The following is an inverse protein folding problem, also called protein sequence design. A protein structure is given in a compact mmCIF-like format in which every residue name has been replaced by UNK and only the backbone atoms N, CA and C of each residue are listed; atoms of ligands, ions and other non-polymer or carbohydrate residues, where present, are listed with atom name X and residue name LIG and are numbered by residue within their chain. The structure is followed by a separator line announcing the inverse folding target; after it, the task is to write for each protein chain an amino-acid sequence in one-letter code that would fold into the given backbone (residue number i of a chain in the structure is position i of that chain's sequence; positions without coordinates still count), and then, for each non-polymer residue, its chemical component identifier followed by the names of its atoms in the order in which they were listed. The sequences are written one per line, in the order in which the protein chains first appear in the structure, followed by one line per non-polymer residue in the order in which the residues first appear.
data_IF_865821387104
#
_entry.id   IF_865821387104
#
_cell.length_a   1.000
_cell.length_b   1.000
_cell.length_c   1.000
_cell.angle_alpha   90.00
_cell.angle_beta   90.00
_cell.angle_gamma   90.00
#
_symmetry.space_group_name_H-M   'P 1'
#
loop_
_entity.id
_entity.type
_entity.pdbx_description
1 polymer ?
#
# COMPACT_ATOMS: atom_id res chain seq x y z
N UNK A 1 -22.86 4.58 16.79
CA UNK A 1 -22.38 4.96 15.89
C UNK A 1 -23.41 4.03 14.72
N UNK A 2 -23.17 4.14 13.42
CA UNK A 2 -23.89 3.71 12.21
C UNK A 2 -23.77 2.27 11.75
N UNK A 3 -24.15 1.22 11.36
CA UNK A 3 -23.34 0.64 10.92
C UNK A 3 -22.35 1.08 9.12
N UNK A 4 -22.90 1.84 8.78
CA UNK A 4 -22.97 2.68 7.99
C UNK A 4 -21.11 3.19 7.84
N UNK A 5 -21.31 3.87 8.89
CA UNK A 5 -20.02 4.57 9.54
C UNK A 5 -18.97 3.51 10.00
N UNK A 6 -19.78 2.44 10.80
CA UNK A 6 -18.58 1.19 11.11
C UNK A 6 -17.78 0.65 10.34
N UNK A 7 -18.55 0.21 9.21
CA UNK A 7 -17.92 -0.20 7.84
C UNK A 7 -17.10 0.11 7.29
N UNK A 8 -17.42 1.51 7.04
CA UNK A 8 -16.07 2.51 6.41
C UNK A 8 -15.29 2.51 7.20
N UNK A 9 -15.52 2.60 8.46
CA UNK A 9 -14.33 2.67 9.29
C UNK A 9 -13.13 1.20 9.67
N UNK A 10 -13.80 0.11 9.86
CA UNK A 10 -13.22 -1.17 9.45
C UNK A 10 -12.54 -1.25 8.47
N UNK A 11 -13.02 -1.18 7.19
CA UNK A 11 -12.67 -1.04 5.35
C UNK A 11 -11.14 -0.18 5.63
N UNK A 12 -11.59 1.15 6.54
CA UNK A 12 -10.64 2.13 6.08
C UNK A 12 -9.34 1.60 6.87
N UNK A 13 -9.84 0.90 7.85
CA UNK A 13 -8.40 0.35 9.01
C UNK A 13 -7.74 -0.79 7.99
N UNK A 14 -8.53 -1.68 7.66
CA UNK A 14 -8.49 -3.09 6.55
C UNK A 14 -7.84 -2.73 5.34
N UNK A 15 -7.58 -1.59 5.04
CA UNK A 15 -7.31 -1.40 3.02
C UNK A 15 -5.89 -1.79 2.62
N UNK A 16 -5.08 -2.55 3.23
CA UNK A 16 -4.04 -2.99 2.85
C UNK A 16 -4.58 -4.86 2.42
N UNK A 17 -5.83 -5.06 2.61
CA UNK A 17 -5.89 -6.25 2.53
C UNK A 17 -6.43 -6.53 0.90
N UNK A 18 -5.36 -8.21 0.63
CA UNK A 18 -6.02 -8.67 -0.94
C UNK A 18 -7.54 -8.46 -1.40
N UNK A 19 -7.14 -8.80 -2.48
CA UNK A 19 -8.99 -8.77 -3.21
C UNK A 19 -9.61 -9.56 -2.56
N UNK A 20 -9.12 -11.14 -2.54
CA UNK A 20 -9.53 -12.12 -1.65
C UNK A 20 -10.15 -11.75 -0.15
N UNK A 21 -9.33 -10.90 0.65
CA UNK A 21 -9.42 -10.98 2.11
C UNK A 21 -10.62 -10.12 1.36
N UNK A 22 -10.57 -8.97 1.29
CA UNK A 22 -11.92 -7.70 1.29
C UNK A 22 -12.66 -8.58 0.84
N UNK A 23 -12.88 -9.09 -0.20
CA UNK A 23 -14.07 -10.28 -0.45
C UNK A 23 -14.80 -10.52 1.07
N UNK A 24 -13.81 -11.83 1.43
CA UNK A 24 -14.20 -12.19 2.79
C UNK A 24 -14.67 -11.33 3.80
N UNK A 25 -13.64 -10.05 3.89
CA UNK A 25 -14.26 -9.16 5.40
C UNK A 25 -15.81 -8.58 4.42
N UNK A 26 -16.14 -8.14 3.45
CA UNK A 26 -17.28 -7.74 3.14
C UNK A 26 -18.34 -8.46 3.27
N UNK A 27 -18.37 -9.94 2.84
CA UNK A 27 -18.81 -11.00 3.32
C UNK A 27 -19.26 -10.80 5.31
N UNK A 28 -17.85 -10.77 5.66
CA UNK A 28 -18.34 -10.66 7.34
C UNK A 28 -19.01 -9.39 7.68
N UNK A 29 -19.08 -8.32 7.11
CA UNK A 29 -19.58 -7.13 7.71
C UNK A 29 -20.76 -6.77 6.88
N UNK A 30 -21.41 -7.47 6.09
CA UNK A 30 -22.71 -7.67 5.32
C UNK A 30 -23.42 -8.64 6.49
N UNK A 31 -22.68 -9.78 6.96
CA UNK A 31 -23.14 -10.72 8.09
C UNK A 31 -23.52 -10.73 9.15
N UNK A 32 -23.16 -9.00 9.80
CA UNK A 32 -23.58 -8.24 11.03
C UNK A 32 -25.06 -8.15 10.92
N UNK A 33 -25.44 -9.28 11.83
CA UNK A 33 -27.12 -8.46 12.42
C UNK A 33 -26.76 -7.16 13.44
N UNK A 34 -28.28 -6.70 13.36
CA UNK A 34 -27.99 -5.90 14.82
C UNK A 34 -28.25 -6.28 16.33
N UNK A 35 -28.46 -7.98 16.07
CA UNK A 35 -28.50 -8.52 17.56
C UNK A 35 -27.15 -9.15 17.50
N UNK A 36 -25.77 -9.16 16.86
CA UNK A 36 -24.72 -9.23 16.92
C UNK A 36 -23.63 -8.44 17.86
N UNK A 37 -23.14 -9.04 19.08
CA UNK A 37 -22.79 -8.50 19.91
C UNK A 37 -21.88 -8.04 19.67
N UNK A 38 -21.21 -7.66 18.31
CA UNK A 38 -20.43 -6.08 18.17
C UNK A 38 -20.47 -4.98 18.55
N UNK A 39 -19.67 -4.40 19.31
CA UNK A 39 -19.69 -3.19 19.71
C UNK A 39 -19.54 -2.77 18.54
N UNK A 40 -20.28 -1.75 18.03
CA UNK A 40 -20.35 -0.89 16.77
C UNK A 40 -19.54 0.38 17.06
N UNK A 41 -19.41 0.46 18.09
CA UNK A 41 -18.29 2.00 18.49
C UNK A 41 -17.11 1.43 18.63
N UNK A 42 -16.64 0.26 18.41
CA UNK A 42 -15.55 -0.52 18.64
C UNK A 42 -14.44 -0.76 17.46
N UNK A 43 -14.60 -0.19 16.47
CA UNK A 43 -14.31 -0.76 14.62
C UNK A 43 -12.95 -1.00 14.64
N UNK A 44 -11.79 -0.65 15.34
CA UNK A 44 -10.64 -0.68 15.71
C UNK A 44 -10.25 -2.06 16.43
N UNK A 45 -11.00 -2.35 17.40
CA UNK A 45 -10.96 -3.69 18.36
C UNK A 45 -11.34 -4.96 17.02
N UNK A 46 -12.42 -4.55 16.35
CA UNK A 46 -13.43 -5.47 15.55
C UNK A 46 -12.34 -6.00 14.34
N UNK A 47 -11.95 -4.73 13.76
CA UNK A 47 -10.73 -5.18 12.38
C UNK A 47 -9.34 -5.59 13.25
N UNK A 48 -8.78 -5.54 14.40
CA UNK A 48 -7.77 -6.24 15.26
C UNK A 48 -7.95 -7.99 15.18
N UNK A 49 -9.40 -8.22 15.91
CA UNK A 49 -9.81 -9.23 16.26
C UNK A 49 -10.31 -10.07 14.40
N UNK A 50 -10.70 -9.79 13.83
CA UNK A 50 -11.00 -10.04 12.10
C UNK A 50 -9.23 -10.69 11.91
N UNK A 51 -8.68 -9.50 11.98
CA UNK A 51 -7.20 -9.60 11.33
C UNK A 51 -6.32 -11.22 12.43
N UNK A 52 -6.73 -11.33 13.64
CA UNK A 52 -5.77 -12.28 13.86
C UNK A 52 -6.61 -13.68 13.76
N UNK A 53 -7.45 -13.63 13.76
CA UNK A 53 -9.16 -14.78 13.51
C UNK A 53 -8.90 -15.31 12.13
N UNK A 54 -8.63 -14.87 10.66
CA UNK A 54 -8.66 -14.61 9.54
C UNK A 54 -7.62 -14.92 8.33
N UNK A 55 -6.68 -13.44 8.70
CA UNK A 55 -5.58 -13.70 8.42
C UNK A 55 -4.33 -13.61 8.48
N UNK A 56 -3.68 -13.80 9.80
CA UNK A 56 -2.91 -13.95 10.83
C UNK A 56 -2.83 -15.39 10.45
N UNK A 57 -3.49 -16.35 11.37
CA UNK A 57 -3.67 -17.97 11.28
C UNK A 57 -2.99 -18.17 11.97
N UNK A 58 -2.04 -17.89 13.44
CA UNK A 58 -1.07 -18.74 14.42
C UNK A 58 0.20 -18.99 13.55
N UNK A 59 1.14 -17.99 12.41
CA UNK A 59 2.17 -17.72 12.13
C UNK A 59 2.55 -17.60 13.35
N UNK A 60 3.75 -18.49 13.74
CA UNK A 60 5.53 -18.28 14.50
C UNK A 60 5.84 -17.17 14.02
N UNK A 61 6.28 -16.07 13.93
CA UNK A 61 7.05 -15.00 13.64
C UNK A 61 8.01 -14.79 14.60
N UNK A 62 9.23 -15.05 14.29
CA UNK A 62 10.65 -14.67 14.81
C UNK A 62 10.86 -13.21 15.13
N UNK A 63 11.22 -13.13 16.27
CA UNK A 63 11.32 -11.27 16.76
C UNK A 63 12.62 -10.73 15.11
N UNK A 64 13.82 -11.38 14.88
CA UNK A 64 14.20 -10.77 14.03
C UNK A 64 13.43 -10.54 12.59
N UNK A 65 12.58 -10.78 12.44
CA UNK A 65 11.74 -10.66 11.33
C UNK A 65 11.10 -9.58 11.63
N UNK A 66 11.10 -8.46 12.55
CA UNK A 66 10.69 -7.39 12.84
C UNK A 66 11.95 -6.22 12.26
N UNK A 67 13.17 -6.82 12.69
CA UNK A 67 14.05 -5.64 12.12
C UNK A 67 14.75 -5.64 10.72
N UNK A 68 14.56 -7.26 10.38
CA UNK A 68 15.06 -7.47 8.80
C UNK A 68 13.54 -6.98 7.67
N UNK A 69 12.33 -6.91 8.35
CA UNK A 69 11.57 -6.07 7.55
C UNK A 69 11.22 -4.52 7.62
N UNK A 70 11.58 -3.45 8.67
CA UNK A 70 11.58 -2.54 8.38
C UNK A 70 13.02 -2.21 7.48
N UNK A 71 14.54 -2.82 7.75
CA UNK A 71 15.45 -2.42 7.07
C UNK A 71 14.93 -2.54 5.36
N UNK A 72 14.13 -3.95 4.77
CA UNK A 72 13.67 -4.38 3.90
C UNK A 72 12.79 -3.25 3.38
N UNK A 73 11.71 -2.52 4.35
CA UNK A 73 11.02 -1.42 3.91
C UNK A 73 11.79 -0.42 3.66
N UNK A 74 12.63 0.17 4.32
CA UNK A 74 13.44 1.34 4.15
C UNK A 74 13.69 1.49 2.67
N UNK A 75 14.83 0.34 1.95
CA UNK A 75 15.59 0.09 1.02
C UNK A 75 14.09 0.43 0.25
N UNK A 76 13.56 -0.52 0.06
CA UNK A 76 12.24 -0.74 -0.90
C UNK A 76 11.93 1.29 -1.26
N UNK A 77 11.19 1.26 0.25
CA UNK A 77 10.79 2.87 -0.22
C UNK A 77 11.76 4.18 -1.06
N UNK A 78 13.21 4.01 -0.30
CA UNK A 78 14.30 4.12 -0.94
C UNK A 78 14.29 4.35 -2.38
N UNK A 79 14.55 3.04 -3.18
CA UNK A 79 14.35 2.64 -4.30
C UNK A 79 13.18 3.12 -5.16
N UNK A 80 12.07 3.01 -4.89
CA UNK A 80 10.32 3.12 -5.47
C UNK A 80 10.66 5.16 -5.54
N UNK A 81 11.19 5.76 -4.51
CA UNK A 81 11.22 7.17 -4.43
C UNK A 81 12.34 7.62 -5.38
N UNK A 82 13.33 6.56 -5.43
CA UNK A 82 14.39 7.54 -6.44
C UNK A 82 14.21 7.11 -7.82
N UNK A 83 13.40 5.97 -8.20
CA UNK A 83 12.64 5.72 -9.84
C UNK A 83 11.41 6.49 -9.56
N UNK A 84 11.13 7.05 -8.85
CA UNK A 84 9.79 8.13 -9.22
C UNK A 84 10.37 9.73 -9.24
N UNK A 85 11.45 9.95 -8.89
CA UNK A 85 12.26 11.28 -9.26
C UNK A 85 12.99 11.44 -10.45
N UNK A 86 13.76 9.59 -10.39
CA UNK A 86 14.59 9.88 -11.91
C UNK A 86 13.08 10.01 -12.96
N UNK A 87 11.62 9.49 -12.81
CA UNK A 87 10.79 9.94 -13.94
C UNK A 87 10.44 11.33 -14.25
N UNK A 88 10.43 12.12 -12.52
CA UNK A 88 10.56 13.53 -12.43
C UNK A 88 11.59 14.44 -13.03
N UNK A 89 12.63 14.46 -12.72
CA UNK A 89 13.98 14.55 -13.63
C UNK A 89 13.76 14.63 -14.75
N UNK A 90 13.87 13.25 -15.29
CA UNK A 90 13.66 13.28 -17.06
C UNK A 90 12.71 13.70 -17.53
N UNK A 91 11.47 14.11 -17.00
CA UNK A 91 10.33 14.68 -17.70
C UNK A 91 10.62 15.90 -17.85
N UNK A 92 11.23 16.69 -16.41
CA UNK A 92 11.56 17.61 -16.50
C UNK A 92 12.81 18.50 -17.58
N UNK A 93 14.02 17.32 -16.99
CA UNK A 93 15.49 17.73 -18.41
C UNK A 93 14.46 17.49 -20.09
N UNK A 94 13.24 16.42 -20.29
CA UNK A 94 13.07 15.98 -21.66
C UNK A 94 12.23 17.69 -22.02
N UNK A 95 11.09 18.30 -21.09
CA UNK A 95 11.01 19.81 -21.24
C UNK A 95 12.12 21.08 -21.50
N UNK A 96 12.84 20.67 -20.72
CA UNK A 96 14.08 21.64 -20.90
C UNK A 96 15.06 21.75 -21.78
N UNK A 97 14.71 20.84 -22.74
CA UNK A 97 15.29 20.27 -24.30
C UNK A 97 14.76 21.22 -25.31
N UNK A 98 13.50 21.24 -25.00
CA UNK A 98 12.85 22.56 -25.86
C UNK A 98 13.16 23.69 -25.46
N UNK A 99 13.54 24.35 -24.67
CA UNK A 99 14.35 25.97 -23.91
C UNK A 99 15.94 26.11 -24.45
N UNK A 100 16.92 24.82 -23.99
CA UNK A 100 18.09 24.75 -24.19
C UNK A 100 18.59 23.48 -24.66
N UNK A 101 18.42 23.21 -26.13
CA UNK A 101 19.02 21.81 -26.31
C UNK A 101 20.29 21.56 -26.06
N UNK A 102 20.76 21.05 -25.20
CA UNK A 102 22.64 20.39 -24.85
C UNK A 102 22.86 19.43 -25.65
N UNK A 103 22.02 18.49 -26.12
CA UNK A 103 22.24 17.26 -26.95
C UNK A 103 21.55 16.99 -28.14
N UNK A 104 22.07 16.57 -29.45
CA UNK A 104 21.29 16.67 -30.27
C UNK A 104 20.94 15.06 -30.31
N UNK A 105 19.53 14.92 -30.07
CA UNK A 105 18.23 13.86 -29.93
C UNK A 105 17.64 14.42 -30.89
N UNK A 106 16.89 13.60 -31.89
CA UNK A 106 15.34 13.72 -32.62
C UNK A 106 14.71 14.22 -31.13
N UNK A 107 13.73 15.19 -31.48
CA UNK A 107 12.40 15.56 -30.83
C UNK A 107 11.23 14.55 -30.52
N UNK A 108 11.89 13.83 -31.12
CA UNK A 108 10.71 12.57 -31.09
C UNK A 108 11.28 11.10 -30.13
N UNK A 109 12.42 11.11 -29.94
CA UNK A 109 12.87 10.70 -28.56
C UNK A 109 11.93 11.10 -27.14
N UNK A 110 12.79 12.90 -27.44
CA UNK A 110 12.79 13.61 -26.27
C UNK A 110 11.13 13.68 -26.19
N UNK A 111 9.94 13.78 -26.74
CA UNK A 111 8.51 13.15 -26.28
C UNK A 111 8.41 12.10 -25.82
N UNK A 112 8.94 10.95 -26.77
CA UNK A 112 8.87 9.25 -26.12
C UNK A 112 9.40 9.00 -24.99
N UNK A 113 10.68 9.83 -24.61
CA UNK A 113 11.01 10.00 -23.17
C UNK A 113 10.08 10.79 -21.89
N UNK A 114 9.68 11.73 -22.44
CA UNK A 114 8.88 12.52 -21.85
C UNK A 114 7.66 11.50 -21.02
N UNK A 115 6.88 10.91 -22.23
CA UNK A 115 5.77 9.93 -21.88
C UNK A 115 6.25 9.06 -21.45
N UNK A 116 7.66 8.55 -21.46
CA UNK A 116 7.61 6.87 -20.56
C UNK A 116 7.65 7.29 -19.05
N UNK A 117 8.79 8.76 -19.07
CA UNK A 117 8.83 9.08 -17.63
C UNK A 117 7.57 9.24 -16.82
N UNK A 118 6.73 9.81 -17.40
CA UNK A 118 5.34 10.00 -16.89
C UNK A 118 4.41 8.65 -16.59
N UNK A 119 4.71 7.68 -17.39
CA UNK A 119 4.36 6.36 -16.94
C UNK A 119 4.82 5.86 -15.81
N UNK A 120 6.13 5.86 -15.76
CA UNK A 120 6.85 5.51 -15.25
C UNK A 120 6.57 6.41 -13.76
N UNK A 121 6.54 7.04 -13.30
CA UNK A 121 5.83 7.77 -12.12
C UNK A 121 4.88 7.49 -11.86
N UNK A 122 3.46 7.31 -12.94
CA UNK A 122 2.59 6.70 -12.27
C UNK A 122 2.28 5.25 -11.69
N UNK A 123 3.64 4.49 -12.78
CA UNK A 123 4.16 3.12 -12.00
C UNK A 123 4.43 3.25 -10.80
N UNK A 124 5.17 3.93 -10.39
CA UNK A 124 6.18 4.02 -9.14
C UNK A 124 4.98 4.15 -7.80
N UNK A 125 4.41 5.41 -8.19
CA UNK A 125 2.65 5.52 -7.15
C UNK A 125 1.61 4.33 -7.17
N UNK A 126 1.67 3.70 -8.03
CA UNK A 126 1.33 2.25 -7.54
C UNK A 126 1.87 1.16 -7.35
N UNK A 127 3.14 0.93 -7.41
CA UNK A 127 4.20 -0.10 -6.63
C UNK A 127 3.82 0.49 -5.28
N UNK A 128 4.68 1.55 -4.61
CA UNK A 128 4.25 2.27 -3.62
C UNK A 128 3.13 2.09 -3.17
N UNK A 129 1.58 1.96 -3.13
CA UNK A 129 0.21 1.14 -2.86
C UNK A 129 0.40 0.22 -2.67
N UNK A 130 1.09 -0.74 -3.55
CA UNK A 130 1.39 -2.14 -3.23
C UNK A 130 2.29 -2.48 -2.42
N UNK A 131 3.45 -2.24 -2.14
CA UNK A 131 4.66 -2.45 -1.35
C UNK A 131 4.03 -1.95 0.02
N UNK A 132 3.50 -0.32 0.70
CA UNK A 132 2.87 -0.47 1.37
C UNK A 132 1.81 -1.27 1.75
N UNK A 133 1.16 -1.78 1.37
CA UNK A 133 -0.53 -2.42 2.06
C UNK A 133 0.77 -3.96 2.22
N UNK A 134 1.78 -4.47 1.07
CA UNK A 134 2.50 -5.73 1.66
C UNK A 134 3.08 -5.01 3.28
N UNK A 135 3.94 -4.19 2.92
CA UNK A 135 4.74 -3.85 4.21
C UNK A 135 3.85 -4.30 5.73
N UNK A 136 3.01 -3.13 5.29
CA UNK A 136 1.70 -3.13 6.90
C UNK A 136 1.02 -4.35 7.45
N UNK A 137 0.42 -5.18 6.22
CA UNK A 137 0.57 -6.22 6.55
C UNK A 137 1.33 -7.54 7.46
N UNK A 138 2.66 -7.39 6.91
CA UNK A 138 3.52 -8.33 7.50
C UNK A 138 3.96 -7.63 8.94
N UNK A 139 4.07 -6.00 8.83
CA UNK A 139 4.12 -5.43 10.34
C UNK A 139 3.46 -6.00 11.34
N UNK A 140 2.05 -6.01 10.73
CA UNK A 140 0.99 -6.58 11.58
C UNK A 140 0.68 -8.07 12.24
N UNK A 141 1.46 -8.90 10.98
CA UNK A 141 1.53 -9.83 11.38
C UNK A 141 2.49 -9.90 12.41
N UNK A 142 2.86 -9.45 12.28
CA UNK A 142 4.73 -9.97 13.58
C UNK A 142 4.67 -8.86 14.77
N UNK A 143 3.83 -8.07 14.74
CA UNK A 143 3.13 -7.20 16.15
C UNK A 143 2.02 -8.51 16.64
N UNK A 144 1.33 -8.79 16.03
CA UNK A 144 0.22 -9.70 16.59
C UNK A 144 0.89 -11.44 17.02
N UNK A 145 2.03 -11.48 16.44
CA UNK A 145 2.32 -12.76 16.60
C UNK A 145 3.50 -12.80 17.64
N UNK A 146 4.38 -11.81 17.89
CA UNK A 146 5.65 -11.19 18.68
C UNK A 146 4.66 -11.50 20.11
N UNK A 147 4.96 -12.67 21.10
CA UNK A 147 4.95 -12.76 22.31
C UNK A 147 6.01 -12.44 23.15
#
# INVERSE_FOLDING_TARGET
MNKASFDKKVKKQLWFLNKKEKQALDQRLSSISDDDSVNLNKPVTFANAYLRQNVFRNKETKSYSMFVTLVVMMFAYVALLGLFLFGLITSLSGVQFFVSPKVDLSTTVVILTIIGAILLMFASIYFIKIVTSYFTKKLLEIKFNSK
#
